data_IF_603069758720
#
_entry.id   IF_603069758720
#
_cell.length_a   1.000
_cell.length_b   1.000
_cell.length_c   1.000
_cell.angle_alpha   90.00
_cell.angle_beta   90.00
_cell.angle_gamma   90.00
#
_symmetry.space_group_name_H-M   'P 1'
#
loop_
_entity.id
_entity.type
_entity.pdbx_description
1 polymer ?
#
# COMPACT_ATOMS: atom_id res chain seq x y z
N UNK A 1 -8.13 -4.97 3.95
CA UNK A 1 -7.28 -4.70 3.40
C UNK A 1 -6.10 -5.18 1.76
N UNK A 2 -6.77 -6.07 1.22
CA UNK A 2 -5.94 -6.06 -0.11
C UNK A 2 -6.10 -5.29 -0.59
N UNK A 3 -7.20 -4.52 -0.89
CA UNK A 3 -7.29 -3.12 -2.29
C UNK A 3 -6.44 -2.60 -1.75
N UNK A 4 -6.00 -2.01 -0.67
CA UNK A 4 -5.11 -0.75 -0.30
C UNK A 4 -3.59 -1.07 -0.67
N UNK A 5 -3.41 -2.50 -0.60
CA UNK A 5 -2.12 -3.05 -1.73
C UNK A 5 -2.36 -2.98 -3.04
N UNK A 6 -3.35 -3.60 -3.32
CA UNK A 6 -3.58 -3.48 -4.88
C UNK A 6 -3.80 -1.90 -5.54
N UNK A 7 -4.38 -1.20 -5.03
CA UNK A 7 -4.34 0.04 -5.37
C UNK A 7 -3.25 0.63 -5.50
N UNK A 8 -1.85 0.04 -4.89
CA UNK A 8 -0.48 1.05 -4.82
C UNK A 8 0.41 0.07 -6.35
N UNK A 9 -0.42 -1.04 -6.66
CA UNK A 9 0.34 -1.85 -7.72
C UNK A 9 0.62 -0.84 -9.44
N UNK A 10 -1.15 0.03 -9.21
CA UNK A 10 -0.54 0.61 -10.92
C UNK A 10 0.23 1.96 -10.52
N UNK A 11 0.05 2.26 -9.97
CA UNK A 11 0.77 3.57 -9.82
C UNK A 11 2.18 3.39 -9.34
N UNK A 12 2.62 2.16 -9.28
CA UNK A 12 4.11 1.40 -9.18
C UNK A 12 4.35 1.17 -10.26
N UNK A 13 3.77 0.56 -11.37
CA UNK A 13 3.87 0.19 -13.00
C UNK A 13 4.08 1.79 -13.42
N UNK A 14 3.23 2.89 -13.10
CA UNK A 14 3.44 4.15 -13.96
C UNK A 14 4.75 4.86 -13.63
N UNK A 15 4.72 4.59 -12.32
CA UNK A 15 6.45 4.98 -11.91
C UNK A 15 7.83 4.50 -12.79
N UNK A 16 7.60 3.16 -12.98
CA UNK A 16 8.36 2.17 -13.55
C UNK A 16 8.67 2.71 -15.43
N UNK A 17 7.44 2.62 -15.83
CA UNK A 17 7.37 3.14 -16.86
C UNK A 17 7.78 4.95 -17.55
N UNK A 18 7.04 5.54 -16.53
CA UNK A 18 7.51 7.39 -16.56
C UNK A 18 9.49 7.08 -16.38
N UNK A 19 9.95 6.58 -15.77
CA UNK A 19 11.06 6.58 -15.50
C UNK A 19 11.89 5.85 -16.89
N UNK A 20 11.71 4.75 -17.46
CA UNK A 20 12.02 3.90 -18.58
C UNK A 20 11.79 5.34 -19.62
N UNK A 21 10.69 5.55 -19.55
CA UNK A 21 10.39 7.08 -21.05
C UNK A 21 11.39 7.94 -20.82
N UNK A 22 11.82 8.59 -19.58
CA UNK A 22 12.53 9.13 -19.48
C UNK A 22 14.20 9.32 -20.14
N UNK A 23 14.48 8.17 -19.14
CA UNK A 23 15.79 7.41 -19.93
C UNK A 23 15.89 7.01 -21.44
N UNK A 24 14.85 7.64 -22.36
CA UNK A 24 14.44 7.20 -23.34
C UNK A 24 15.16 5.65 -24.08
N UNK A 25 14.75 4.37 -23.07
CA UNK A 25 14.82 3.66 -23.08
C UNK A 25 13.69 2.49 -23.99
N UNK A 26 13.70 1.84 -24.49
CA UNK A 26 12.85 0.91 -25.07
C UNK A 26 12.14 -0.50 -23.89
N UNK A 27 10.99 -0.20 -23.66
CA UNK A 27 10.92 -1.63 -23.45
C UNK A 27 10.82 -2.94 -24.24
N UNK A 28 11.40 -3.49 -23.09
CA UNK A 28 11.96 -4.84 -23.50
C UNK A 28 11.62 -6.04 -22.35
N UNK A 29 11.96 -7.31 -22.93
CA UNK A 29 12.03 -8.34 -22.37
C UNK A 29 12.41 -8.17 -20.38
N UNK A 30 13.27 -7.48 -20.17
CA UNK A 30 14.72 -7.38 -19.77
C UNK A 30 13.75 -6.17 -17.99
N UNK A 31 13.16 -4.96 -18.91
CA UNK A 31 12.51 -4.35 -18.13
C UNK A 31 11.50 -5.21 -17.75
N UNK A 32 10.29 -5.73 -18.04
CA UNK A 32 9.09 -6.85 -17.65
C UNK A 32 9.71 -7.47 -16.33
N UNK A 33 10.93 -7.95 -16.38
CA UNK A 33 11.48 -8.70 -15.38
C UNK A 33 11.58 -7.72 -14.49
N UNK A 34 12.46 -6.91 -14.57
CA UNK A 34 12.70 -5.63 -13.49
C UNK A 34 11.16 -4.69 -12.63
N UNK A 35 10.02 -5.02 -13.60
CA UNK A 35 8.77 -4.58 -13.05
C UNK A 35 7.90 -6.01 -12.20
N UNK A 36 8.11 -7.16 -12.29
CA UNK A 36 7.86 -8.29 -11.66
C UNK A 36 8.53 -8.16 -10.80
N UNK A 37 9.96 -8.08 -10.05
CA UNK A 37 10.77 -7.88 -9.23
C UNK A 37 10.03 -6.96 -7.99
N UNK A 38 9.72 -5.92 -8.65
CA UNK A 38 9.82 -4.80 -8.45
C UNK A 38 7.92 -5.01 -7.54
N UNK A 39 7.38 -5.67 -8.18
CA UNK A 39 5.80 -5.80 -7.61
C UNK A 39 6.17 -6.84 -6.65
N UNK A 40 6.77 -7.95 -6.26
CA UNK A 40 7.36 -8.44 -5.42
C UNK A 40 7.82 -7.94 -4.12
N UNK A 41 8.44 -6.72 -4.35
CA UNK A 41 9.19 -6.32 -3.58
C UNK A 41 8.30 -5.01 -2.76
N UNK A 42 7.23 -4.40 -3.27
CA UNK A 42 6.90 -3.46 -3.23
C UNK A 42 5.29 -3.89 -2.30
N UNK A 43 4.87 -5.20 -2.89
CA UNK A 43 3.90 -6.12 -2.46
C UNK A 43 4.29 -6.37 -0.86
N UNK A 44 5.39 -6.88 -0.98
CA UNK A 44 5.59 -7.20 0.62
C UNK A 44 5.76 -6.00 1.28
N UNK A 45 6.66 -4.97 1.36
CA UNK A 45 6.42 -4.11 2.09
C UNK A 45 5.01 -3.25 2.14
N UNK A 46 4.13 -3.06 1.52
CA UNK A 46 3.28 -2.81 1.77
C UNK A 46 2.21 -3.68 2.63
N UNK A 47 2.08 -4.66 2.19
CA UNK A 47 1.79 -5.97 3.42
C UNK A 47 2.24 -5.67 5.18
N UNK A 48 3.62 -5.78 5.31
CA UNK A 48 3.81 -5.16 6.16
C UNK A 48 3.62 -4.29 6.72
N UNK A 49 3.83 -2.92 6.10
CA UNK A 49 3.20 -1.78 6.63
C UNK A 49 1.52 -1.75 7.29
N UNK A 50 0.94 -2.40 5.95
CA UNK A 50 -0.61 -2.72 6.63
C UNK A 50 -0.78 -3.73 8.49
N UNK A 51 0.18 -4.81 8.10
CA UNK A 51 -0.32 -5.46 9.29
C UNK A 51 0.91 -5.10 10.53
N UNK A 52 1.36 -4.01 10.59
CA UNK A 52 2.10 -3.21 11.30
C UNK A 52 1.27 -2.17 11.77
N UNK A 53 0.19 -1.56 11.09
CA UNK A 53 -0.88 -0.48 11.93
C UNK A 53 -1.93 -1.56 12.31
N UNK A 54 -2.01 -2.90 11.75
CA UNK A 54 -3.10 -3.29 12.61
C UNK A 54 -2.97 -4.15 14.08
N UNK A 55 -1.41 -4.18 13.77
CA UNK A 55 -1.03 -4.61 15.35
C UNK A 55 -0.98 -3.71 16.15
N UNK A 56 -1.03 -2.33 15.91
CA UNK A 56 -1.06 -1.61 16.68
C UNK A 56 -2.30 -1.16 17.31
N UNK A 57 -3.30 -1.36 16.75
CA UNK A 57 -4.76 -0.95 17.05
C UNK A 57 -4.97 -2.06 17.63
N UNK A 58 -4.66 -3.36 17.48
CA UNK A 58 -5.01 -4.31 18.81
C UNK A 58 -3.99 -4.51 19.94
N UNK A 59 -3.35 -3.38 20.10
CA UNK A 59 -2.96 -2.96 21.23
C UNK A 59 -3.79 -2.14 21.73
N UNK A 60 -4.64 -1.24 21.07
CA UNK A 60 -5.50 -0.35 22.07
C UNK A 60 -5.06 1.35 21.41
N UNK A 61 -4.32 1.24 20.45
CA UNK A 61 -3.92 2.38 19.61
C UNK A 61 -5.52 3.11 18.66
N UNK A 62 -5.63 4.44 19.29
CA UNK A 62 -6.27 5.21 18.45
C UNK A 62 -5.79 4.59 17.11
N UNK A 63 -6.88 4.58 15.59
CA UNK A 63 -6.66 4.75 14.58
C UNK A 63 -5.47 5.67 13.59
N UNK A 64 -6.03 6.93 13.85
CA UNK A 64 -5.09 8.03 13.56
C UNK A 64 -3.56 7.73 14.43
N UNK A 65 -3.27 7.79 15.57
CA UNK A 65 -2.30 7.65 16.71
C UNK A 65 -1.83 6.28 15.96
N UNK A 66 -2.02 5.15 15.26
CA UNK A 66 -1.41 3.58 14.93
C UNK A 66 -0.88 4.01 13.71
N UNK A 67 -1.65 5.21 12.56
CA UNK A 67 -0.96 5.07 11.85
C UNK A 67 0.52 6.47 11.66
N UNK A 68 0.11 7.54 12.81
CA UNK A 68 0.93 8.05 13.08
C UNK A 68 2.42 7.31 13.60
N UNK A 69 2.29 6.34 14.29
CA UNK A 69 3.56 5.62 15.10
C UNK A 69 4.17 4.58 14.10
N UNK A 70 3.10 3.94 13.12
CA UNK A 70 3.42 3.33 12.32
C UNK A 70 4.68 3.94 10.66
N UNK A 71 3.98 4.81 10.87
CA UNK A 71 4.57 5.61 9.63
C UNK A 71 6.50 6.28 9.76
N UNK A 72 6.92 6.39 10.89
CA UNK A 72 7.94 6.46 10.72
C UNK A 72 9.14 5.28 11.34
N UNK A 73 8.21 4.47 12.08
CA UNK A 73 9.26 3.24 12.31
C UNK A 73 9.31 2.67 10.87
N UNK A 74 8.23 2.03 9.99
CA UNK A 74 8.24 1.84 8.53
C UNK A 74 9.20 2.39 7.65
N UNK A 75 9.15 3.76 7.68
CA UNK A 75 9.88 4.67 6.75
C UNK A 75 11.25 4.38 7.22
N UNK A 76 11.68 3.81 8.05
CA UNK A 76 13.35 3.45 8.58
C UNK A 76 13.42 2.01 8.36
N UNK A 77 12.86 1.15 8.53
CA UNK A 77 12.58 0.15 7.75
C UNK A 77 12.92 -0.28 6.34
N UNK A 78 11.80 0.36 5.88
CA UNK A 78 11.68 0.28 4.07
C UNK A 78 13.17 1.51 3.61
N UNK A 79 14.08 2.40 3.97
CA UNK A 79 14.96 3.04 3.66
C UNK A 79 16.01 2.60 3.80
N UNK A 80 16.21 1.62 4.83
CA UNK A 80 17.24 0.64 5.01
C UNK A 80 16.78 -0.48 3.83
N UNK A 81 16.11 -0.86 3.06
CA UNK A 81 16.45 -1.68 2.09
C UNK A 81 16.03 -1.09 0.36
N UNK A 82 15.69 0.09 0.44
CA UNK A 82 15.38 0.42 -0.76
C UNK A 82 16.78 1.41 -1.00
N UNK A 83 17.36 2.34 -0.01
CA UNK A 83 18.16 2.85 -0.44
C UNK A 83 19.70 2.22 -0.85
N UNK A 84 20.22 0.79 -0.23
CA UNK A 84 20.72 -0.29 -0.91
C UNK A 84 20.58 -0.96 -1.78
N UNK A 85 19.27 -1.06 -2.39
CA UNK A 85 19.12 -1.39 -3.71
C UNK A 85 19.13 -0.41 -4.34
N UNK A 86 18.87 0.56 -4.49
CA UNK A 86 19.04 1.82 -5.52
C UNK A 86 20.09 2.05 -5.85
N UNK A 87 21.46 1.60 -4.71
CA UNK A 87 22.95 2.36 -5.13
C UNK A 87 23.71 1.08 -5.51
N UNK A 88 22.92 0.03 -5.32
CA UNK A 88 22.85 -1.35 -5.63
C UNK A 88 23.43 -1.78 -7.25
N UNK A 89 21.76 -1.05 -7.51
CA UNK A 89 21.51 -1.08 -9.16
C UNK A 89 22.12 0.38 -10.00
N UNK A 90 22.40 1.33 -9.22
CA UNK A 90 22.98 2.12 -10.10
C UNK A 90 24.41 2.21 -11.35
N UNK A 91 25.05 1.37 -10.93
CA UNK A 91 25.98 0.93 -11.57
C UNK A 91 25.63 0.59 -12.90
N UNK A 92 24.81 -0.25 -12.56
CA UNK A 92 24.03 -1.44 -13.97
C UNK A 92 23.02 -0.05 -14.98
N UNK A 93 21.99 0.91 -14.08
CA UNK A 93 21.47 1.66 -14.69
C UNK A 93 22.39 2.68 -15.47
N UNK A 94 23.58 3.12 -15.23
CA UNK A 94 24.38 3.78 -15.78
C UNK A 94 25.15 3.45 -16.60
N UNK A 95 25.48 1.59 -17.32
CA UNK A 95 25.61 0.65 -17.85
C UNK A 95 27.08 0.81 -18.13
N UNK A 96 27.78 1.24 -16.64
CA UNK A 96 29.26 1.34 -16.13
C UNK A 96 30.14 0.10 -17.01
N UNK A 97 29.26 -1.23 -16.67
CA UNK A 97 29.84 -2.64 -17.64
C UNK A 97 29.65 -3.36 -18.79
N UNK A 98 30.32 -3.67 -19.41
CA UNK A 98 30.84 -4.06 -20.51
C UNK A 98 29.62 -5.26 -21.25
N UNK A 99 28.43 -5.57 -20.13
CA UNK A 99 27.09 -6.21 -20.24
C UNK A 99 26.36 -5.20 -19.51
N UNK A 100 26.47 -3.92 -19.11
CA UNK A 100 25.60 -3.18 -19.20
C UNK A 100 24.16 -2.59 -19.51
N UNK A 101 24.71 -2.38 -20.58
CA UNK A 101 23.49 -1.83 -21.69
C UNK A 101 22.12 -2.86 -22.08
N UNK A 102 22.42 -4.29 -21.78
CA UNK A 102 21.23 -5.42 -21.80
C UNK A 102 20.83 -5.06 -20.46
N UNK A 103 21.10 -5.17 -19.57
CA UNK A 103 20.36 -4.86 -18.56
C UNK A 103 19.91 -3.40 -17.66
N UNK A 104 20.46 -2.64 -18.42
CA UNK A 104 20.16 -1.49 -17.86
C UNK A 104 18.76 -1.06 -18.27
N UNK A 105 17.79 -1.30 -18.84
CA UNK A 105 16.38 -0.84 -18.85
C UNK A 105 15.45 -1.98 -17.84
N UNK A 106 16.25 -2.73 -17.22
CA UNK A 106 15.85 -3.75 -15.82
C UNK A 106 15.99 -2.85 -14.57
N UNK A 107 17.35 -2.24 -14.50
CA UNK A 107 17.77 -1.27 -13.55
C UNK A 107 17.01 -0.02 -13.38
N UNK A 108 16.84 0.30 -14.50
CA UNK A 108 16.36 1.60 -14.42
C UNK A 108 14.83 1.55 -13.86
N UNK A 109 14.13 0.66 -14.65
CA UNK A 109 12.49 0.37 -14.34
C UNK A 109 12.34 0.31 -12.84
N UNK A 110 13.38 -1.01 -12.09
CA UNK A 110 13.39 -0.88 -10.73
C UNK A 110 13.90 0.53 -10.40
N UNK A 111 15.04 1.24 -9.95
CA UNK A 111 14.84 2.54 -9.55
C UNK A 111 13.79 3.27 -9.66
N UNK A 112 13.39 3.47 -11.10
CA UNK A 112 12.19 4.28 -10.90
C UNK A 112 11.08 3.79 -10.22
N UNK A 113 10.57 2.64 -10.18
CA UNK A 113 9.58 2.18 -9.55
C UNK A 113 9.75 2.34 -7.79
N UNK A 114 10.67 1.61 -7.21
CA UNK A 114 11.53 1.90 -6.01
C UNK A 114 10.87 3.16 -5.26
N UNK A 115 11.92 4.28 -6.27
CA UNK A 115 11.55 5.14 -5.90
C UNK A 115 10.13 6.28 -5.53
N UNK A 116 9.16 5.96 -7.01
CA UNK A 116 7.83 5.74 -6.83
C UNK A 116 7.21 5.38 -5.82
N UNK A 117 7.28 3.87 -5.93
CA UNK A 117 6.66 3.34 -5.04
C UNK A 117 7.00 3.69 -3.53
N UNK A 118 8.11 3.91 -3.02
CA UNK A 118 8.77 4.35 -1.65
C UNK A 118 8.14 5.31 -1.41
N UNK A 119 7.62 6.52 -2.17
CA UNK A 119 7.14 8.01 -1.94
C UNK A 119 5.41 7.44 -2.40
N UNK A 120 4.97 6.82 -3.24
CA UNK A 120 3.49 6.55 -2.74
C UNK A 120 3.40 5.89 -1.63
N UNK A 121 3.84 4.46 -1.06
CA UNK A 121 3.79 3.77 0.25
C UNK A 121 3.62 4.34 1.42
N UNK A 122 4.60 5.68 1.37
CA UNK A 122 4.63 6.02 2.83
C UNK A 122 3.08 7.19 2.90
N UNK A 123 2.52 7.34 1.85
CA UNK A 123 1.68 8.94 1.94
C UNK A 123 0.09 8.33 1.22
N UNK A 124 0.64 7.04 0.33
CA UNK A 124 -1.22 6.60 -0.18
C UNK A 124 -1.37 5.77 0.72
N UNK A 125 -0.82 4.91 1.12
CA UNK A 125 -1.20 3.52 2.25
C UNK A 125 -1.71 4.01 3.19
N UNK A 126 -1.12 4.99 4.41
CA UNK A 126 -1.55 5.63 5.48
C UNK A 126 -2.84 5.86 5.31
N UNK A 127 -3.01 6.89 4.24
CA UNK A 127 -4.26 7.73 3.70
C UNK A 127 -5.68 7.02 3.22
N UNK A 128 -5.40 6.16 2.80
CA UNK A 128 -6.18 5.14 2.18
C UNK A 128 -6.65 3.97 3.35
N UNK A 129 -5.81 3.47 3.85
CA UNK A 129 -6.14 3.12 5.37
C UNK A 129 -7.13 3.60 5.93
N UNK A 130 -6.91 5.25 6.20
CA UNK A 130 -7.83 5.88 7.17
C UNK A 130 -8.97 6.22 6.19
N UNK A 131 -9.05 6.19 5.30
CA UNK A 131 -10.50 6.08 4.28
C UNK A 131 -11.24 4.84 4.35
N UNK A 132 -10.75 3.63 4.17
CA UNK A 132 -11.50 2.25 3.98
C UNK A 132 -11.69 2.05 5.48
N UNK A 133 -11.29 2.65 6.69
CA UNK A 133 -11.61 2.24 8.02
C UNK A 133 -12.91 3.28 8.38
N UNK A 134 -12.73 4.24 8.09
CA UNK A 134 -14.33 5.39 7.97
C UNK A 134 -15.12 4.95 7.21
N UNK A 135 -14.89 4.37 6.27
CA UNK A 135 -16.27 3.76 5.35
C UNK A 135 -16.79 2.51 6.40
N UNK A 136 -15.96 1.85 6.98
CA UNK A 136 -16.28 0.56 7.77
C UNK A 136 -16.68 0.77 8.92
N UNK A 137 -16.19 1.92 9.37
CA UNK A 137 -17.01 1.95 11.03
C UNK A 137 -18.75 3.28 10.31
N UNK A 138 -18.53 4.06 9.41
CA UNK A 138 -19.78 4.19 8.85
C UNK A 138 -20.82 2.98 8.65
N UNK A 139 -20.23 2.15 7.81
CA UNK A 139 -21.09 0.87 7.57
C UNK A 139 -21.73 0.76 8.51
N UNK A 140 -20.74 0.20 9.75
CA UNK A 140 -21.45 -0.30 11.11
C UNK A 140 -22.12 0.26 12.05
N UNK A 141 -22.13 1.83 12.14
CA UNK A 141 -22.77 2.54 12.60
C UNK A 141 -24.25 2.82 12.37
N UNK A 142 -24.70 2.28 10.14
CA UNK A 142 -25.36 2.23 10.13
C UNK A 142 -26.23 0.77 10.13
N UNK A 143 -25.43 -0.37 10.45
CA UNK A 143 -26.40 -1.49 11.00
C UNK A 143 -26.33 -1.87 12.31
N UNK A 144 -25.79 -0.74 13.55
CA UNK A 144 -26.05 -0.98 14.28
C UNK A 144 -27.30 -0.19 14.82
N UNK A 145 -28.05 1.12 14.16
CA UNK A 145 -28.88 1.78 14.16
C UNK A 145 -30.02 1.10 13.06
N UNK A 146 -29.91 0.47 12.90
CA UNK A 146 -31.07 -0.52 11.77
C UNK A 146 -30.96 -1.44 13.01
N UNK A 147 -29.98 -2.15 13.85
CA UNK A 147 -30.53 -3.56 14.70
C UNK A 147 -31.23 -2.71 15.71
N UNK A 148 -30.87 -1.60 16.35
CA UNK A 148 -31.26 -0.90 17.87
C UNK A 148 -32.78 -0.68 16.92
N UNK A 149 -33.31 -0.27 16.01
CA UNK A 149 -34.77 0.51 15.60
C UNK A 149 -35.53 -1.36 15.13
N UNK A 150 -35.07 -1.87 14.52
CA UNK A 150 -35.75 -3.69 14.73
C UNK A 150 -35.84 -3.98 15.64
N UNK A 151 -35.18 -3.50 16.87
CA UNK A 151 -35.66 -4.59 18.24
C UNK A 151 -36.57 -3.50 18.93
N UNK A 152 -36.55 -2.37 18.92
CA UNK A 152 -37.45 -1.80 19.15
C UNK A 152 -39.05 -1.34 18.53
N UNK A 153 -38.96 -1.70 17.59
CA UNK A 153 -40.30 -2.39 16.62
C UNK A 153 -40.73 -3.71 17.12
N UNK A 154 -40.01 -4.78 17.76
CA UNK A 154 -40.29 -5.94 17.82
C UNK A 154 -40.67 -6.21 19.49
N UNK A 155 -39.96 -5.22 20.40
CA UNK A 155 -40.32 -5.01 21.88
C UNK A 155 -41.76 -4.24 22.02
N UNK A 156 -42.20 -3.20 20.68
CA UNK A 156 -43.77 -2.36 20.65
C UNK A 156 -44.82 -3.55 20.38
N UNK A 157 -44.45 -4.62 19.55
CA UNK A 157 -45.31 -5.77 18.88
C UNK A 157 -45.53 -6.50 19.58
N UNK A 158 -44.20 -7.16 20.73
CA UNK A 158 -44.54 -7.49 22.10
C UNK A 158 -45.54 -7.29 22.72
N UNK A 159 -45.49 -5.97 23.65
CA UNK A 159 -46.27 -5.07 24.43
C UNK A 159 -47.53 -4.72 24.21
N UNK A 160 -47.87 -4.82 22.85
CA UNK A 160 -49.60 -4.96 22.51
C UNK A 160 -50.06 -5.95 22.37
N UNK A 161 -49.84 -7.12 22.05
CA UNK A 161 -49.88 -8.49 22.64
C UNK A 161 -50.56 -9.26 23.76
N UNK A 162 -49.60 -8.74 24.37
CA UNK A 162 -49.93 -8.58 26.44
C UNK A 162 -50.77 -8.02 26.82
N UNK A 163 -51.39 -7.17 25.90
CA UNK A 163 -52.29 -6.15 26.53
C UNK A 163 -54.13 -6.35 26.61
N UNK A 164 -54.39 -7.38 25.91
CA UNK A 164 -55.33 -8.41 25.36
C UNK A 164 -55.62 -9.48 26.33
#
# INVERSE_FOLDING_TARGET
HPFTVMFSLPLMTAGSFGLLALAGLRISVMSFMGIILLVGVVVNNAILLVDFINQLRAKGAEKVGAVLQAGPLRLRAILMTTVPTMFGSLPVALALSERGETRQPMSVAVLGGLFTSTMLTLIVIPVVYLILDDIKDKARAGIKRYRAYRRFTRSARSGALNSK
#
